data_IF_884263135881
#
_entry.id   IF_884263135881
#
_cell.length_a   1.000
_cell.length_b   1.000
_cell.length_c   1.000
_cell.angle_alpha   90.00
_cell.angle_beta   90.00
_cell.angle_gamma   90.00
#
_symmetry.space_group_name_H-M   'P 1'
#
loop_
_entity.id
_entity.type
_entity.pdbx_description
1 polymer ?
#
# COMPACT_ATOMS: atom_id res chain seq x y z
N UNK A 1 -13.35 -4.41 68.45
CA UNK A 1 -11.53 -4.01 68.91
C UNK A 1 -11.00 -3.09 68.24
N UNK A 2 -10.70 -2.08 68.40
CA UNK A 2 -9.73 -1.60 67.90
C UNK A 2 -8.85 -1.54 67.28
N UNK A 3 -8.36 -1.77 65.79
CA UNK A 3 -7.36 -2.10 64.99
C UNK A 3 -6.34 -1.16 65.07
N UNK A 4 -5.57 -1.04 65.80
CA UNK A 4 -4.32 -0.27 65.80
C UNK A 4 -3.39 -0.68 65.36
N UNK A 5 -2.33 -0.02 64.63
CA UNK A 5 -1.46 -0.42 63.95
C UNK A 5 -0.11 -0.83 65.03
N UNK A 6 0.57 -2.20 64.22
CA UNK A 6 1.70 -2.47 65.73
C UNK A 6 2.74 -1.76 65.51
N UNK A 7 3.46 -0.97 66.80
CA UNK A 7 4.49 -0.41 66.83
C UNK A 7 5.24 -0.74 66.27
N UNK A 8 6.18 0.71 64.31
CA UNK A 8 6.88 0.19 63.57
C UNK A 8 6.54 0.13 62.03
N UNK A 9 5.15 0.02 62.55
CA UNK A 9 4.41 -0.58 60.70
C UNK A 9 3.85 0.92 60.54
N UNK A 10 4.44 1.38 59.46
CA UNK A 10 3.77 2.93 58.59
C UNK A 10 2.40 2.35 58.53
N UNK A 11 0.95 3.39 58.86
CA UNK A 11 0.07 2.36 58.85
C UNK A 11 -0.79 2.52 57.25
N UNK A 12 0.25 2.92 56.69
CA UNK A 12 -0.75 3.12 55.08
C UNK A 12 -0.10 1.10 54.79
N UNK A 13 1.18 0.78 54.87
CA UNK A 13 1.35 -0.71 55.07
C UNK A 13 0.70 -2.17 55.93
N UNK A 14 0.06 -1.15 56.82
CA UNK A 14 -0.89 -1.66 57.91
C UNK A 14 -2.16 -2.18 57.11
N UNK A 15 -2.67 -0.87 56.62
CA UNK A 15 -3.85 -0.88 55.72
C UNK A 15 -4.53 -2.05 54.75
N UNK A 16 -2.65 -2.24 53.73
CA UNK A 16 -2.60 -2.79 52.56
C UNK A 16 -2.54 -4.38 53.07
N UNK A 17 -1.39 -4.88 54.22
CA UNK A 17 -1.55 -6.07 54.79
C UNK A 17 -3.00 -6.29 55.33
N UNK A 18 -4.02 -5.60 55.86
CA UNK A 18 -5.08 -5.86 56.55
C UNK A 18 -5.97 -6.34 55.61
N UNK A 19 -5.74 -5.60 54.66
CA UNK A 19 -6.81 -5.72 53.46
C UNK A 19 -6.48 -7.08 52.26
N UNK A 20 -5.29 -7.49 52.46
CA UNK A 20 -4.76 -8.83 52.06
C UNK A 20 -4.46 -10.08 52.95
N UNK A 21 -5.12 -9.65 54.13
CA UNK A 21 -4.55 -10.78 54.82
C UNK A 21 -5.79 -10.70 56.17
N UNK A 22 -6.44 -9.51 56.33
CA UNK A 22 -7.33 -9.19 57.56
C UNK A 22 -8.89 -10.52 57.69
N UNK A 23 -8.99 -10.40 58.51
CA UNK A 23 -10.28 -11.78 59.22
C UNK A 23 -11.56 -11.35 57.87
N UNK A 24 -11.73 -12.85 57.12
CA UNK A 24 -12.48 -13.11 56.10
C UNK A 24 -14.08 -12.63 56.33
N UNK A 25 -14.47 -11.83 57.52
CA UNK A 25 -15.53 -11.28 58.19
C UNK A 25 -16.33 -10.39 57.76
N UNK A 26 -15.20 -9.38 56.84
CA UNK A 26 -16.21 -7.68 56.91
C UNK A 26 -15.81 -7.53 55.46
N UNK A 27 -15.01 -8.60 54.48
CA UNK A 27 -14.86 -8.73 52.59
C UNK A 27 -16.81 -9.57 52.45
N UNK A 28 -16.95 -10.27 52.98
CA UNK A 28 -17.62 -11.66 52.63
C UNK A 28 -19.06 -10.79 52.25
N UNK A 29 -19.62 -9.65 52.42
CA UNK A 29 -20.73 -9.28 52.22
C UNK A 29 -20.51 -7.69 50.88
N UNK A 30 -19.39 -7.20 50.93
CA UNK A 30 -19.76 -6.51 50.13
C UNK A 30 -18.60 -7.15 48.99
N UNK A 31 -17.45 -7.26 48.79
CA UNK A 31 -16.66 -8.67 48.06
C UNK A 31 -17.98 -9.46 47.05
N UNK A 32 -18.99 -9.39 47.68
CA UNK A 32 -19.59 -10.43 46.34
C UNK A 32 -20.53 -9.48 45.27
N UNK A 33 -20.41 -8.04 45.11
CA UNK A 33 -20.66 -7.69 44.20
C UNK A 33 -19.38 -6.52 43.50
N UNK A 34 -18.44 -7.08 43.79
CA UNK A 34 -17.15 -6.54 43.60
C UNK A 34 -17.02 -7.02 42.35
N UNK A 35 -17.00 -8.00 42.06
CA UNK A 35 -16.42 -8.83 40.60
C UNK A 35 -17.26 -8.12 39.62
N UNK A 36 -18.47 -7.66 39.44
CA UNK A 36 -19.50 -6.86 38.39
C UNK A 36 -19.00 -5.88 38.43
N UNK A 37 -18.54 -4.68 39.23
CA UNK A 37 -18.56 -3.35 39.38
C UNK A 37 -16.83 -3.04 38.91
N UNK A 38 -15.91 -3.85 39.07
CA UNK A 38 -14.68 -4.30 38.71
C UNK A 38 -14.32 -3.95 37.61
N UNK A 39 -15.15 -5.37 37.54
CA UNK A 39 -15.28 -5.79 35.46
C UNK A 39 -15.82 -4.90 34.75
N UNK A 40 -16.95 -3.97 35.41
CA UNK A 40 -17.47 -3.34 34.57
C UNK A 40 -16.67 -1.93 34.25
N UNK A 41 -16.16 -1.58 35.52
CA UNK A 41 -15.15 -0.30 35.75
C UNK A 41 -13.90 -0.91 34.54
N UNK A 42 -13.17 -1.82 34.68
CA UNK A 42 -11.98 -2.27 33.84
C UNK A 42 -12.39 -2.57 32.09
N UNK A 43 -14.02 -2.88 31.93
CA UNK A 43 -14.29 -2.64 30.73
C UNK A 43 -14.78 -1.42 30.16
N UNK A 44 -14.80 -0.47 30.80
CA UNK A 44 -15.47 0.77 30.71
C UNK A 44 -14.04 1.46 30.68
N UNK A 45 -13.12 1.53 31.01
CA UNK A 45 -11.34 1.90 31.11
C UNK A 45 -10.74 1.35 29.85
N UNK A 46 -11.32 0.19 29.23
CA UNK A 46 -10.12 -0.28 28.08
C UNK A 46 -10.99 0.26 27.14
N UNK A 47 -12.74 0.43 26.95
CA UNK A 47 -13.99 1.28 25.98
C UNK A 47 -12.89 2.62 26.16
N UNK A 48 -12.37 2.71 26.73
CA UNK A 48 -11.91 4.39 27.22
C UNK A 48 -10.44 4.36 26.81
N UNK A 49 -9.69 3.48 26.53
CA UNK A 49 -8.58 3.91 25.82
C UNK A 49 -8.41 4.94 24.68
N UNK A 50 -7.95 6.15 25.13
CA UNK A 50 -8.22 7.03 23.76
C UNK A 50 -6.94 5.93 22.89
N UNK A 51 -7.40 6.20 21.63
CA UNK A 51 -6.32 5.35 20.57
C UNK A 51 -5.31 6.25 20.96
N UNK A 52 -4.31 5.74 21.37
CA UNK A 52 -2.69 5.78 22.00
C UNK A 52 -2.40 7.24 21.11
N UNK A 53 -1.74 8.23 20.94
CA UNK A 53 -1.42 9.51 20.13
C UNK A 53 -0.23 8.10 19.32
N UNK A 54 0.48 7.51 19.94
CA UNK A 54 1.07 6.23 18.83
C UNK A 54 0.31 5.46 17.82
N UNK A 55 -0.95 5.13 18.53
CA UNK A 55 -2.12 4.58 17.39
C UNK A 55 -2.12 5.39 16.54
N UNK A 56 -2.93 6.54 17.04
CA UNK A 56 -3.33 7.73 15.83
C UNK A 56 -2.16 8.59 14.71
N UNK A 57 -0.95 8.17 15.36
CA UNK A 57 -0.05 8.51 14.45
C UNK A 57 0.34 7.13 13.22
N UNK A 58 0.36 6.15 13.95
CA UNK A 58 0.33 4.77 13.13
C UNK A 58 -0.47 4.96 11.84
N UNK A 59 -1.81 5.21 12.43
CA UNK A 59 -2.78 5.11 11.13
C UNK A 59 -3.04 6.04 10.37
N UNK A 60 -2.17 7.62 10.66
CA UNK A 60 -2.24 8.45 9.38
C UNK A 60 -0.90 7.86 8.50
N UNK A 61 0.01 7.54 9.31
CA UNK A 61 1.20 6.61 8.48
C UNK A 61 0.64 5.41 7.84
N UNK A 62 -0.17 4.79 7.84
CA UNK A 62 -0.64 3.56 6.80
C UNK A 62 -1.37 4.28 6.12
N UNK A 63 -2.45 4.82 6.29
CA UNK A 63 -3.57 6.03 5.02
C UNK A 63 -2.46 6.79 4.57
N UNK A 64 -1.49 7.40 4.25
CA UNK A 64 -0.17 7.30 3.76
C UNK A 64 0.32 6.89 2.83
N UNK A 65 0.49 5.70 3.29
CA UNK A 65 1.60 4.28 2.90
C UNK A 65 0.33 4.15 1.57
N UNK A 66 -0.48 4.12 1.99
CA UNK A 66 -1.88 3.65 1.43
C UNK A 66 -2.04 4.29 -0.32
N UNK A 67 -2.15 5.79 0.59
CA UNK A 67 -2.44 6.82 -1.02
C UNK A 67 -1.36 6.66 -2.21
N UNK A 68 -0.18 6.61 -1.21
CA UNK A 68 1.25 7.01 -1.93
C UNK A 68 1.38 5.16 -3.14
N UNK A 69 0.88 4.32 -2.31
CA UNK A 69 0.88 3.00 -2.99
C UNK A 69 -0.42 3.26 -4.24
N UNK A 70 -1.32 3.40 -3.94
CA UNK A 70 -2.55 3.90 -5.17
C UNK A 70 -2.00 4.69 -5.78
N UNK A 71 -1.55 6.00 -5.57
CA UNK A 71 -0.92 7.00 -6.33
C UNK A 71 -0.06 6.20 -7.67
N UNK A 72 1.26 5.78 -7.34
CA UNK A 72 2.29 4.80 -7.77
C UNK A 72 1.63 3.51 -8.72
N UNK A 73 0.54 3.14 -8.26
CA UNK A 73 -0.09 1.60 -8.95
C UNK A 73 -0.56 2.65 -10.17
N UNK A 74 -1.95 3.21 -10.13
CA UNK A 74 -2.02 4.73 -10.84
C UNK A 74 -1.43 5.30 -12.33
N UNK A 75 -0.09 5.35 -11.63
CA UNK A 75 1.11 5.82 -12.34
C UNK A 75 1.56 4.96 -13.16
N UNK A 76 1.63 3.47 -13.02
CA UNK A 76 2.29 2.34 -13.29
C UNK A 76 1.09 2.01 -14.38
N UNK A 77 0.17 1.96 -14.54
CA UNK A 77 -1.07 1.85 -15.37
C UNK A 77 -0.99 3.00 -16.33
N UNK A 78 -1.11 4.06 -15.91
CA UNK A 78 -0.87 5.01 -17.07
C UNK A 78 0.54 4.91 -18.20
N UNK A 79 1.38 4.13 -17.59
CA UNK A 79 2.58 4.52 -18.36
C UNK A 79 2.73 2.84 -18.75
N UNK A 80 2.48 1.73 -18.66
CA UNK A 80 2.05 0.91 -19.47
C UNK A 80 0.74 0.93 -20.35
N UNK A 81 -0.08 1.45 -20.14
CA UNK A 81 -1.11 1.46 -21.34
C UNK A 81 -0.29 2.62 -22.32
N UNK A 82 0.49 3.96 -21.78
CA UNK A 82 1.58 4.68 -23.17
C UNK A 82 1.93 4.33 -23.83
N UNK A 83 3.14 2.75 -23.17
CA UNK A 83 3.84 1.94 -23.52
C UNK A 83 3.21 1.07 -24.63
N UNK A 84 2.05 0.38 -24.74
CA UNK A 84 1.60 -0.04 -25.42
C UNK A 84 0.68 0.40 -26.65
N UNK A 85 0.19 1.52 -26.57
CA UNK A 85 0.11 2.33 -27.55
C UNK A 85 1.56 3.02 -28.67
N UNK A 86 2.06 3.26 -27.80
CA UNK A 86 3.62 3.56 -28.00
C UNK A 86 4.17 2.20 -29.36
N UNK A 87 4.07 0.86 -28.67
CA UNK A 87 4.45 -0.27 -29.57
C UNK A 87 3.57 0.03 -30.70
N UNK A 88 2.20 -0.06 -30.54
CA UNK A 88 1.20 -0.36 -31.34
C UNK A 88 1.64 0.87 -32.82
N UNK A 89 1.71 1.69 -32.12
CA UNK A 89 2.24 2.96 -33.56
C UNK A 89 2.99 2.45 -33.97
N UNK A 90 4.49 1.81 -33.37
CA UNK A 90 5.84 1.80 -33.75
C UNK A 90 5.49 0.37 -34.56
N UNK A 91 4.72 -0.60 -34.63
CA UNK A 91 4.25 -1.89 -35.54
C UNK A 91 3.71 -1.00 -36.64
N UNK A 92 2.89 -0.24 -36.32
CA UNK A 92 1.58 0.24 -37.82
C UNK A 92 2.87 1.07 -38.52
N UNK A 93 3.48 1.81 -38.17
CA UNK A 93 4.89 2.34 -38.73
C UNK A 93 5.65 1.50 -39.45
N UNK A 94 6.04 0.02 -38.74
CA UNK A 94 6.88 -0.23 -39.54
C UNK A 94 6.45 -0.96 -40.72
N UNK A 95 4.93 -1.86 -40.46
CA UNK A 95 4.41 -2.06 -41.06
C UNK A 95 4.06 -1.25 -42.59
N UNK A 96 3.42 -0.04 -42.36
CA UNK A 96 3.26 0.70 -43.60
C UNK A 96 4.90 0.79 -44.27
N UNK A 97 5.84 0.60 -43.92
CA UNK A 97 7.43 0.91 -43.96
C UNK A 97 7.85 -0.29 -44.81
N UNK A 98 7.56 -1.39 -44.44
CA UNK A 98 7.52 -2.79 -45.42
C UNK A 98 6.97 -2.68 -46.22
N UNK A 99 5.50 -2.88 -46.30
CA UNK A 99 4.27 -2.38 -47.21
C UNK A 99 5.19 -1.42 -48.68
N UNK A 100 5.50 -0.16 -48.43
CA UNK A 100 5.65 0.51 -49.42
C UNK A 100 6.99 0.20 -49.99
N UNK A 101 8.25 -0.31 -49.19
CA UNK A 101 9.19 -0.99 -49.15
C UNK A 101 8.86 -2.25 -50.62
N UNK A 102 7.98 -3.08 -50.29
CA UNK A 102 7.66 -4.02 -51.47
C UNK A 102 6.72 -3.39 -52.52
N UNK A 103 5.98 -2.42 -52.25
CA UNK A 103 5.70 -1.68 -53.08
C UNK A 103 6.44 -1.04 -54.48
N UNK A 104 7.29 -0.40 -54.11
CA UNK A 104 8.80 0.13 -54.46
C UNK A 104 9.30 -1.13 -55.34
N UNK A 105 9.67 -2.03 -54.56
CA UNK A 105 10.35 -3.41 -55.27
C UNK A 105 9.33 -3.66 -56.53
N UNK A 106 7.84 -3.76 -56.49
CA UNK A 106 7.21 -4.76 -57.65
C UNK A 106 7.19 -3.28 -58.75
N UNK A 107 7.05 -1.91 -58.25
CA UNK A 107 7.22 -0.90 -59.22
C UNK A 107 9.01 -0.59 -60.28
N UNK A 108 9.57 -0.68 -59.43
CA UNK A 108 10.99 -0.93 -60.18
C UNK A 108 11.15 -2.32 -61.05
N UNK A 109 10.37 -3.50 -60.59
CA UNK A 109 10.47 -4.95 -61.57
C UNK A 109 9.73 -4.60 -62.57
N UNK A 110 8.48 -3.92 -62.83
CA UNK A 110 7.75 -3.61 -63.52
C UNK A 110 7.84 -2.47 -64.80
N UNK A 111 8.96 -1.49 -64.28
CA UNK A 111 9.82 -0.33 -64.61
C UNK A 111 11.13 -0.78 -65.74
N UNK A 112 11.72 -1.83 -65.43
CA UNK A 112 13.02 -2.77 -65.62
C UNK A 112 12.24 -3.58 -67.14
N UNK A 113 10.50 -4.00 -66.99
CA UNK A 113 10.00 -4.52 -68.12
C UNK A 113 9.36 -3.78 -69.11
N UNK A 114 9.14 -2.97 -68.65
CA UNK A 114 8.45 -2.00 -69.89
C UNK A 114 9.36 -0.63 -70.64
N UNK A 115 10.91 -0.07 -69.89
CA UNK A 115 12.03 0.56 -70.00
C UNK A 115 13.14 -0.09 -69.78
N UNK A 116 13.40 -0.98 -70.29
CA UNK A 116 14.86 -1.74 -69.63
C UNK A 116 16.42 -0.91 -69.97
N UNK A 117 16.12 0.55 -70.74
CA UNK A 117 17.27 1.43 -70.66
C UNK A 117 16.94 2.66 -70.22
N UNK A 118 15.74 2.83 -69.28
CA UNK A 118 15.64 3.89 -69.08
C UNK A 118 16.25 4.00 -67.33
N UNK A 119 17.19 4.89 -66.93
CA UNK A 119 17.65 5.05 -66.05
C UNK A 119 17.08 5.08 -64.11
N UNK A 120 17.07 4.04 -63.41
CA UNK A 120 16.11 4.31 -62.39
C UNK A 120 17.44 4.87 -61.47
N UNK A 121 16.69 6.14 -60.58
CA UNK A 121 17.66 7.18 -59.57
C UNK A 121 17.74 6.38 -58.46
N UNK A 122 19.44 5.85 -58.10
CA UNK A 122 19.42 5.70 -56.62
C UNK A 122 18.76 5.72 -55.58
N UNK A 123 18.61 4.92 -54.74
CA UNK A 123 17.81 5.10 -53.93
C UNK A 123 18.48 5.99 -52.66
N UNK A 124 17.46 6.62 -52.33
CA UNK A 124 18.09 7.16 -50.71
C UNK A 124 18.95 6.77 -49.45
N UNK A 125 20.22 7.49 -49.12
CA UNK A 125 20.72 6.74 -48.74
C UNK A 125 20.36 5.65 -47.23
N UNK A 126 19.74 6.29 -46.51
CA UNK A 126 18.91 5.57 -45.88
C UNK A 126 17.55 4.15 -46.05
N UNK A 127 17.82 4.05 -47.39
CA UNK A 127 17.06 2.81 -48.06
C UNK A 127 18.03 2.00 -48.82
N UNK A 128 19.44 2.02 -49.21
CA UNK A 128 20.38 1.54 -49.90
C UNK A 128 20.81 0.12 -49.41
N UNK A 129 20.57 -0.35 -48.21
CA UNK A 129 20.63 -1.70 -47.89
C UNK A 129 19.05 -2.33 -47.53
N UNK A 130 18.12 -2.09 -47.64
CA UNK A 130 17.23 -2.14 -47.97
C UNK A 130 15.75 -2.13 -48.68
N UNK A 131 16.51 -1.96 -50.00
CA UNK A 131 15.45 -1.97 -51.72
C UNK A 131 16.09 -2.88 -52.28
#
# INVERSE_FOLDING_TARGET
MTADAPVGIPPLVWLVIFLLVGPPALLSKTAARAPGILGAAARWWHNREPATASYRVSQSEIKRLEEMYQAVHEDYEELTARLDRLEAELTAEKRLRWDAIGYIRVLIDSHRRHAPDAPIPEPPERLRDLV
#
